data_IF_572894256727
#
_entry.id   IF_572894256727
#
_cell.length_a   1.000
_cell.length_b   1.000
_cell.length_c   1.000
_cell.angle_alpha   90.00
_cell.angle_beta   90.00
_cell.angle_gamma   90.00
#
_symmetry.space_group_name_H-M   'P 1'
#
loop_
_entity.id
_entity.type
_entity.pdbx_description
1 polymer ?
#
# COMPACT_ATOMS: atom_id res chain seq x y z
N UNK A 1 5.24 7.98 38.49
CA UNK A 1 6.25 6.98 37.37
C UNK A 1 4.71 6.66 36.55
N UNK A 2 5.22 7.12 34.98
CA UNK A 2 3.88 7.11 34.29
C UNK A 2 3.84 5.29 34.07
N UNK A 3 2.65 5.50 33.75
CA UNK A 3 2.00 3.86 33.60
C UNK A 3 2.45 3.52 32.58
N UNK A 4 3.43 2.04 32.41
CA UNK A 4 3.42 1.08 31.02
C UNK A 4 2.43 1.07 30.03
N UNK A 5 2.75 1.52 28.81
CA UNK A 5 1.92 1.54 28.02
C UNK A 5 2.34 0.22 26.90
N UNK A 6 1.57 -0.57 25.94
CA UNK A 6 2.11 -1.58 24.74
C UNK A 6 1.48 -0.65 23.55
N UNK A 7 2.13 -0.04 23.07
CA UNK A 7 2.59 0.93 21.48
C UNK A 7 2.71 -0.31 20.59
N UNK A 8 2.40 -0.25 19.44
CA UNK A 8 2.41 -0.85 18.04
C UNK A 8 2.82 0.20 16.97
N UNK A 9 4.17 0.37 16.71
CA UNK A 9 4.60 1.33 15.76
C UNK A 9 5.09 0.99 14.26
N UNK A 10 4.19 1.42 13.14
CA UNK A 10 4.62 1.02 11.75
C UNK A 10 5.19 2.39 11.34
N UNK A 11 6.26 1.65 9.96
CA UNK A 11 6.31 3.09 9.18
C UNK A 11 5.87 2.48 8.05
N UNK A 12 5.66 3.30 6.90
CA UNK A 12 5.03 3.46 5.44
C UNK A 12 6.13 2.62 4.87
N UNK A 13 5.26 1.16 3.96
CA UNK A 13 6.18 0.33 3.46
C UNK A 13 7.00 0.76 2.04
N UNK A 14 8.35 0.35 2.54
CA UNK A 14 8.87 0.84 1.25
C UNK A 14 8.84 0.44 -0.08
N UNK A 15 8.60 0.44 -1.01
CA UNK A 15 8.70 -0.42 -2.36
C UNK A 15 10.06 -1.36 -2.70
N UNK A 16 9.17 -1.84 -4.02
CA UNK A 16 10.85 -3.08 -3.72
C UNK A 16 11.57 -2.62 -5.09
N UNK A 17 10.69 -1.81 -5.76
CA UNK A 17 11.76 -1.38 -7.09
C UNK A 17 12.69 -0.52 -6.86
N UNK A 18 13.51 -0.82 -6.61
CA UNK A 18 14.96 -0.56 -6.28
C UNK A 18 15.51 0.23 -5.25
N UNK A 19 16.74 0.44 -4.91
CA UNK A 19 17.65 1.04 -3.65
C UNK A 19 16.89 2.71 -3.26
N UNK A 20 16.63 2.67 -1.61
CA UNK A 20 15.42 3.95 -1.47
C UNK A 20 16.40 5.12 -1.35
N UNK A 21 16.10 5.71 -1.42
CA UNK A 21 16.52 7.60 -0.92
C UNK A 21 16.34 8.14 0.05
N UNK A 22 16.90 9.25 0.99
CA UNK A 22 16.90 9.17 1.75
C UNK A 22 15.64 9.78 2.28
N UNK A 23 14.58 10.50 1.90
CA UNK A 23 13.13 11.06 1.50
C UNK A 23 12.36 9.28 2.00
N UNK A 24 12.47 8.68 1.53
CA UNK A 24 12.15 7.51 2.22
C UNK A 24 12.20 7.20 4.14
N UNK A 25 13.95 7.24 4.14
CA UNK A 25 14.29 7.23 5.27
C UNK A 25 13.33 8.17 6.38
N UNK A 26 13.75 9.47 6.10
CA UNK A 26 13.03 10.66 6.53
C UNK A 26 11.56 10.77 6.69
N UNK A 27 11.03 10.46 5.48
CA UNK A 27 9.67 10.76 5.38
C UNK A 27 8.60 9.51 6.34
N UNK A 28 9.55 8.56 6.88
CA UNK A 28 8.72 7.40 7.66
C UNK A 28 9.39 6.91 8.83
N UNK A 29 10.50 6.03 8.07
CA UNK A 29 11.42 5.14 8.82
C UNK A 29 12.20 5.96 10.15
N UNK A 30 12.98 6.49 9.83
CA UNK A 30 13.66 7.58 10.87
C UNK A 30 12.61 7.67 12.12
N UNK A 31 12.24 8.50 11.70
CA UNK A 31 11.53 9.44 12.62
C UNK A 31 10.23 8.22 14.02
N UNK A 32 9.40 7.30 13.09
CA UNK A 32 9.30 6.43 13.59
C UNK A 32 10.41 5.48 14.04
N UNK A 33 11.13 5.27 14.13
CA UNK A 33 12.83 4.74 14.46
C UNK A 33 13.08 5.85 15.80
N UNK A 34 13.07 6.76 16.20
CA UNK A 34 13.54 7.64 17.11
C UNK A 34 12.19 7.71 17.83
N UNK A 35 11.10 7.59 17.72
CA UNK A 35 10.00 7.64 18.34
C UNK A 35 10.02 6.19 19.08
N UNK A 36 10.33 4.90 18.76
CA UNK A 36 10.40 3.55 19.20
C UNK A 36 11.36 3.87 20.37
N UNK A 37 12.56 4.27 19.89
CA UNK A 37 13.53 4.53 21.17
C UNK A 37 13.38 5.37 22.29
N UNK A 38 12.67 6.30 22.26
CA UNK A 38 12.55 7.42 22.89
C UNK A 38 11.37 6.48 23.91
N UNK A 39 10.02 6.07 23.08
CA UNK A 39 9.46 5.52 24.15
C UNK A 39 9.53 3.99 25.02
N UNK A 40 10.99 3.02 24.11
CA UNK A 40 11.67 2.48 24.56
C UNK A 40 12.39 2.60 26.16
N UNK A 41 12.83 3.59 26.25
CA UNK A 41 13.83 4.27 26.85
C UNK A 41 13.10 4.94 28.40
N UNK A 42 11.46 5.14 27.73
CA UNK A 42 10.51 5.77 28.75
C UNK A 42 9.97 4.32 29.64
N UNK A 43 10.57 3.25 29.04
CA UNK A 43 9.75 2.24 29.91
C UNK A 43 8.92 1.32 29.12
N UNK A 44 8.34 1.63 28.13
CA UNK A 44 7.14 1.61 27.27
C UNK A 44 7.16 0.13 26.92
N UNK A 45 6.44 -0.97 26.91
CA UNK A 45 6.73 -2.49 25.63
C UNK A 45 6.23 -1.68 24.20
N UNK A 46 7.50 -2.06 22.98
CA UNK A 46 7.37 -1.02 22.14
C UNK A 46 7.75 -2.01 20.94
N UNK A 47 6.44 -2.73 20.25
CA UNK A 47 6.68 -3.42 18.88
C UNK A 47 6.77 -2.22 17.52
N UNK A 48 7.77 -1.97 16.98
CA UNK A 48 8.21 -1.83 15.80
C UNK A 48 8.55 -2.44 14.25
N UNK A 49 7.21 -2.41 13.63
CA UNK A 49 7.20 -3.18 12.70
C UNK A 49 7.37 -2.27 11.38
N UNK A 50 7.91 -3.23 10.14
CA UNK A 50 8.12 -2.38 8.67
C UNK A 50 8.04 -3.72 8.31
N UNK A 51 8.02 -3.70 6.82
CA UNK A 51 8.05 -4.71 5.84
C UNK A 51 8.59 -3.71 3.87
N UNK A 52 8.73 -4.40 3.33
CA UNK A 52 8.68 -4.18 1.62
C UNK A 52 7.45 -4.38 1.27
N UNK A 53 7.44 -3.24 0.12
CA UNK A 53 5.89 -3.54 -0.64
C UNK A 53 6.19 -4.64 -1.85
N UNK A 54 5.97 -5.36 -2.10
CA UNK A 54 6.59 -6.18 -3.38
C UNK A 54 5.59 -6.39 -4.49
N UNK A 55 4.21 -5.76 -4.36
CA UNK A 55 3.47 -6.74 -5.41
C UNK A 55 3.59 -5.16 -6.54
N UNK A 56 2.49 -5.20 -7.31
CA UNK A 56 1.85 -4.61 -8.41
C UNK A 56 3.06 -4.29 -9.41
N UNK A 57 2.49 -3.24 -10.50
CA UNK A 57 3.58 -3.04 -11.38
C UNK A 57 4.59 -2.82 -11.62
N UNK A 58 5.22 -1.98 -10.23
CA UNK A 58 6.64 -1.24 -10.03
C UNK A 58 7.51 -2.22 -10.16
N UNK A 59 7.18 -3.66 -9.00
CA UNK A 59 8.24 -4.61 -9.12
C UNK A 59 8.11 -5.39 -10.10
N UNK A 60 7.25 -5.59 -11.32
CA UNK A 60 7.73 -6.30 -12.31
C UNK A 60 8.22 -5.85 -13.40
N UNK A 61 7.70 -4.41 -13.45
CA UNK A 61 8.75 -3.66 -14.48
C UNK A 61 9.86 -3.12 -14.26
N UNK A 62 10.14 -3.39 -12.56
CA UNK A 62 11.99 -3.15 -12.44
C UNK A 62 12.87 -4.47 -12.55
N UNK A 63 12.19 -5.79 -12.34
CA UNK A 63 12.51 -6.89 -12.42
C UNK A 63 12.38 -7.38 -14.19
N UNK A 64 11.83 -6.60 -14.90
CA UNK A 64 11.62 -7.43 -16.09
C UNK A 64 13.14 -6.01 -17.11
N UNK A 65 13.41 -4.71 -16.27
CA UNK A 65 14.36 -4.24 -16.82
C UNK A 65 15.64 -5.03 -15.99
N UNK A 66 16.02 -5.49 -15.05
CA UNK A 66 17.06 -6.34 -14.76
C UNK A 66 16.78 -7.90 -15.13
N UNK A 67 16.33 -8.01 -15.83
CA UNK A 67 16.29 -9.35 -16.56
C UNK A 67 16.19 -10.62 -16.03
N UNK A 68 15.78 -10.42 -14.71
CA UNK A 68 15.40 -11.02 -13.65
C UNK A 68 13.48 -11.60 -13.20
N UNK A 69 13.46 -12.97 -12.98
CA UNK A 69 12.14 -13.11 -12.48
C UNK A 69 11.73 -12.17 -11.37
N UNK A 70 10.56 -11.61 -11.26
CA UNK A 70 9.60 -10.86 -10.76
C UNK A 70 10.31 -11.03 -8.72
N UNK A 71 10.14 -12.86 -8.53
CA UNK A 71 10.94 -13.48 -7.37
C UNK A 71 12.19 -13.14 -6.58
N UNK A 72 12.92 -13.24 -7.83
CA UNK A 72 14.24 -13.26 -7.60
C UNK A 72 15.28 -12.00 -7.39
N UNK A 73 14.19 -10.67 -8.43
CA UNK A 73 14.35 -9.61 -8.09
C UNK A 73 14.16 -8.48 -6.89
N UNK A 74 12.92 -9.41 -6.44
CA UNK A 74 12.10 -8.98 -4.69
C UNK A 74 12.89 -9.99 -3.84
N UNK A 75 13.70 -10.55 -4.08
CA UNK A 75 14.43 -10.99 -3.00
C UNK A 75 16.19 -9.94 -2.55
N UNK A 76 16.38 -10.38 -3.98
CA UNK A 76 17.46 -9.33 -3.81
C UNK A 76 17.81 -7.82 -3.56
N UNK A 77 16.23 -7.46 -3.73
CA UNK A 77 15.75 -5.88 -3.09
C UNK A 77 15.47 -5.84 -1.58
N UNK A 78 14.95 -7.05 -1.20
CA UNK A 78 14.56 -6.83 0.38
C UNK A 78 15.89 -7.03 0.95
N UNK A 79 17.33 -7.81 0.61
CA UNK A 79 18.28 -7.83 1.30
C UNK A 79 18.52 -6.69 1.52
N UNK A 80 18.86 -6.24 0.23
CA UNK A 80 19.54 -4.53 -0.23
C UNK A 80 19.00 -3.46 0.92
N UNK A 81 17.46 -3.58 1.23
CA UNK A 81 16.64 -2.65 1.83
C UNK A 81 17.14 -2.99 3.39
N UNK A 82 17.11 -4.26 3.76
CA UNK A 82 17.11 -4.55 4.73
C UNK A 82 18.46 -4.15 5.53
N UNK A 83 19.45 -4.52 4.56
CA UNK A 83 20.60 -4.23 4.93
C UNK A 83 20.95 -2.38 5.05
N UNK A 84 20.82 -1.71 3.90
CA UNK A 84 20.62 -0.32 4.18
C UNK A 84 19.98 -0.04 5.77
N UNK A 85 19.01 -0.80 5.76
CA UNK A 85 18.45 -0.44 7.73
C UNK A 85 18.98 -0.23 8.78
N UNK A 86 20.03 -1.82 8.48
CA UNK A 86 20.96 -2.40 9.42
C UNK A 86 21.49 -1.40 9.45
N UNK A 87 22.44 -0.54 8.04
CA UNK A 87 23.81 0.64 8.29
C UNK A 87 22.87 1.78 8.65
N UNK A 88 21.22 2.27 8.87
CA UNK A 88 21.36 3.03 9.43
C UNK A 88 20.61 3.06 10.76
N UNK A 89 21.11 1.64 11.22
CA UNK A 89 20.50 1.99 13.06
C UNK A 89 19.30 1.55 13.27
N UNK A 90 18.42 1.28 12.40
CA UNK A 90 17.15 1.20 12.47
C UNK A 90 16.67 0.19 13.46
N UNK A 91 15.94 0.30 14.35
CA UNK A 91 15.88 -0.73 15.32
C UNK A 91 14.75 -1.02 15.02
N UNK A 92 14.00 -1.77 14.15
CA UNK A 92 12.86 -2.41 14.02
C UNK A 92 12.74 -3.81 14.68
N UNK A 93 11.66 -4.23 15.53
CA UNK A 93 11.69 -5.64 15.81
C UNK A 93 10.89 -6.65 14.99
N UNK A 94 10.85 -6.26 13.66
CA UNK A 94 10.84 -7.07 12.72
C UNK A 94 10.80 -6.25 11.08
N UNK A 95 11.28 -6.67 10.08
CA UNK A 95 11.32 -6.18 8.66
C UNK A 95 10.81 -7.34 7.90
N UNK A 96 9.38 -7.21 7.27
CA UNK A 96 8.47 -7.96 6.95
C UNK A 96 8.97 -8.45 5.26
N UNK A 97 7.55 -9.14 4.34
CA UNK A 97 7.30 -8.48 2.95
C UNK A 97 5.82 -8.93 2.83
N UNK A 98 5.39 -8.40 2.17
CA UNK A 98 4.37 -8.52 1.24
C UNK A 98 4.38 -10.04 0.76
N UNK A 99 5.16 -10.25 -0.06
CA UNK A 99 4.88 -11.63 -0.82
C UNK A 99 5.24 -12.43 -0.36
N UNK A 100 5.08 -12.56 1.70
CA UNK A 100 4.92 -13.76 2.19
C UNK A 100 3.72 -14.46 1.92
N UNK A 101 3.58 -15.82 2.63
CA UNK A 101 2.50 -16.33 2.92
C UNK A 101 0.90 -15.99 3.98
N UNK A 102 1.89 -15.32 4.87
CA UNK A 102 1.11 -14.51 5.71
C UNK A 102 0.23 -13.62 5.06
N UNK A 103 1.21 -12.64 4.51
CA UNK A 103 0.27 -11.14 3.55
C UNK A 103 -1.15 -11.39 3.01
N UNK A 104 -0.42 -12.94 1.80
CA UNK A 104 -1.88 -13.56 1.46
C UNK A 104 -2.61 -14.06 1.88
N UNK A 105 -2.57 -14.67 2.91
CA UNK A 105 -3.79 -15.83 3.93
C UNK A 105 -4.52 -14.44 4.27
N UNK A 106 -3.96 -13.32 4.95
CA UNK A 106 -4.40 -12.18 5.64
C UNK A 106 -5.06 -11.07 4.58
N UNK A 107 -4.76 -11.07 3.11
CA UNK A 107 -5.65 -10.19 2.54
C UNK A 107 -6.54 -10.96 1.93
N UNK A 108 -6.66 -12.61 1.52
CA UNK A 108 -7.44 -13.10 1.52
C UNK A 108 -9.11 -13.14 2.06
N UNK A 109 -8.57 -13.72 3.33
CA UNK A 109 -9.12 -13.43 4.63
C UNK A 109 -10.01 -12.24 4.50
N UNK A 110 -9.44 -10.76 4.42
CA UNK A 110 -10.42 -9.98 4.86
C UNK A 110 -10.88 -9.30 3.38
N UNK A 111 -10.81 -9.91 2.31
CA UNK A 111 -11.65 -9.63 1.02
C UNK A 111 -12.45 -10.78 1.34
N UNK A 112 -12.63 -11.69 1.53
CA UNK A 112 -13.75 -12.54 2.39
C UNK A 112 -14.97 -12.48 3.07
N UNK A 113 -14.75 -11.24 3.94
CA UNK A 113 -14.94 -10.53 5.04
C UNK A 113 -15.77 -9.55 4.64
N UNK A 114 -15.06 -9.00 3.79
CA UNK A 114 -15.63 -7.66 3.29
C UNK A 114 -16.38 -8.23 2.32
N UNK A 115 -16.93 -8.88 1.58
CA UNK A 115 -17.66 -9.82 0.51
C UNK A 115 -18.90 -10.54 1.08
N UNK A 116 -18.63 -11.41 2.20
CA UNK A 116 -19.45 -11.59 2.99
C UNK A 116 -20.65 -10.47 3.67
N UNK A 117 -19.83 -9.01 3.96
CA UNK A 117 -20.49 -8.21 4.72
C UNK A 117 -21.02 -6.99 3.33
N UNK A 118 -21.07 -7.82 1.93
CA UNK A 118 -21.86 -7.00 0.73
C UNK A 118 -20.92 -5.90 0.43
N UNK A 119 -19.78 -5.87 1.06
CA UNK A 119 -18.94 -4.34 0.57
C UNK A 119 -17.93 -4.74 -1.03
N UNK A 120 -18.41 -5.76 -1.31
CA UNK A 120 -17.30 -6.31 -2.60
C UNK A 120 -18.56 -6.61 -3.97
N UNK A 121 -18.61 -6.17 -5.23
CA UNK A 121 -19.07 -6.36 -5.95
C UNK A 121 -18.39 -6.37 -7.25
N UNK A 122 -18.79 -7.25 -8.53
CA UNK A 122 -18.22 -7.42 -9.70
C UNK A 122 -18.34 -5.96 -10.21
N UNK A 123 -17.48 -5.80 -11.09
CA UNK A 123 -18.29 -4.80 -12.29
C UNK A 123 -17.17 -5.12 -13.78
N UNK A 124 -17.96 -4.77 -14.45
CA UNK A 124 -16.87 -5.16 -16.15
C UNK A 124 -16.44 -3.33 -15.77
N UNK A 125 -15.16 -3.52 -16.62
CA UNK A 125 -14.55 -2.11 -17.09
C UNK A 125 -13.72 -1.92 -18.29
N UNK A 126 -13.85 -0.88 -19.14
CA UNK A 126 -13.14 -0.97 -20.35
C UNK A 126 -11.42 -0.68 -20.21
N UNK A 127 -10.23 -1.71 -20.39
CA UNK A 127 -9.16 -1.67 -19.83
C UNK A 127 -8.17 -2.02 -21.34
N UNK A 128 -7.08 -1.10 -21.17
CA UNK A 128 -6.23 -1.31 -22.49
C UNK A 128 -5.45 -2.44 -22.13
N UNK A 129 -5.56 -2.88 -23.76
CA UNK A 129 -5.13 -4.53 -24.18
C UNK A 129 -3.99 -4.52 -25.08
N UNK A 130 -2.90 -4.76 -24.97
CA UNK A 130 -2.29 -4.89 -26.26
C UNK A 130 -2.40 -6.06 -26.69
N UNK A 131 -2.52 -6.09 -28.16
CA UNK A 131 -2.54 -7.54 -28.75
C UNK A 131 -1.19 -7.67 -29.00
N UNK A 132 -0.11 -7.48 -29.13
CA UNK A 132 1.07 -7.91 -29.55
C UNK A 132 1.62 -8.56 -28.24
N UNK A 133 1.09 -7.84 -26.98
CA UNK A 133 1.33 -8.79 -25.75
C UNK A 133 0.80 -9.61 -24.99
N UNK A 134 -0.18 -9.88 -25.79
CA UNK A 134 -1.37 -10.65 -25.72
C UNK A 134 -1.86 -10.75 -24.12
N UNK A 135 -1.91 -9.40 -23.64
CA UNK A 135 -2.12 -9.23 -22.13
C UNK A 135 -2.86 -7.68 -22.06
N UNK A 136 -3.76 -7.48 -20.75
CA UNK A 136 -4.30 -6.04 -20.61
C UNK A 136 -2.83 -5.81 -20.02
N UNK A 137 -2.94 -3.78 -20.07
CA UNK A 137 -1.56 -3.51 -19.32
C UNK A 137 -2.80 -2.03 -18.28
N UNK A 138 -2.62 -2.80 -17.39
CA UNK A 138 -3.08 -2.12 -15.33
C UNK A 138 -1.79 -1.00 -15.84
N UNK A 139 -2.64 0.80 -15.08
CA UNK A 139 -1.64 1.16 -14.41
C UNK A 139 -0.55 1.34 -15.17
N UNK A 140 0.52 1.87 -14.79
CA UNK A 140 1.93 1.60 -15.55
C UNK A 140 2.38 1.10 -16.50
N UNK A 141 1.72 0.01 -16.74
CA UNK A 141 1.92 -0.63 -18.70
C UNK A 141 1.61 0.22 -19.19
N UNK A 142 0.72 1.14 -19.31
CA UNK A 142 0.46 2.17 -20.13
C UNK A 142 1.49 3.40 -20.12
N UNK A 143 1.92 3.88 -21.48
CA UNK A 143 2.44 5.35 -21.45
C UNK A 143 1.72 5.81 -22.61
N UNK A 144 1.44 7.12 -22.82
CA UNK A 144 0.97 8.22 -23.57
C UNK A 144 1.36 9.31 -23.53
N UNK A 145 -0.01 10.03 -24.09
CA UNK A 145 -0.08 11.76 -24.22
C UNK A 145 -0.78 12.08 -22.69
N UNK A 146 -0.93 12.86 -21.97
CA UNK A 146 -1.81 13.15 -20.58
C UNK A 146 -2.43 13.75 -21.45
N UNK A 147 -4.03 13.51 -21.03
CA UNK A 147 -5.04 14.45 -21.84
C UNK A 147 -4.82 16.35 -21.06
N UNK A 148 -4.83 16.14 -20.05
CA UNK A 148 -4.95 17.16 -19.79
C UNK A 148 -3.57 18.75 -19.19
N UNK A 149 -2.68 17.70 -19.38
CA UNK A 149 -1.49 19.16 -19.94
C UNK A 149 -0.09 18.67 -21.33
N UNK A 150 -0.54 17.83 -21.84
CA UNK A 150 0.08 17.85 -23.03
C UNK A 150 1.52 16.50 -22.93
N UNK A 151 1.64 16.30 -21.64
CA UNK A 151 3.11 15.27 -21.37
C UNK A 151 3.13 14.44 -22.03
N UNK A 152 3.69 14.24 -23.43
CA UNK A 152 3.81 12.59 -24.20
C UNK A 152 4.18 11.50 -23.46
N UNK A 153 4.95 11.75 -22.21
CA UNK A 153 5.47 9.80 -21.07
C UNK A 153 4.36 10.19 -20.01
N UNK A 154 3.47 10.35 -19.97
CA UNK A 154 2.26 10.25 -18.95
C UNK A 154 2.12 9.27 -19.01
N UNK A 155 2.15 8.26 -17.60
CA UNK A 155 1.53 6.56 -17.20
C UNK A 155 0.14 6.82 -17.38
N UNK A 156 -0.32 5.85 -16.76
CA UNK A 156 -1.74 5.31 -16.50
C UNK A 156 -2.43 5.77 -15.65
N UNK A 157 -1.57 5.33 -14.40
CA UNK A 157 -2.24 5.83 -12.87
C UNK A 157 -1.74 7.31 -12.82
N UNK A 158 -0.93 7.86 -13.29
CA UNK A 158 -0.71 9.47 -12.48
C UNK A 158 0.81 10.04 -13.54
N UNK A 159 0.31 11.23 -14.07
CA UNK A 159 0.96 12.24 -14.64
C UNK A 159 2.17 12.82 -14.25
N UNK A 160 3.51 12.46 -14.20
CA UNK A 160 4.71 12.88 -13.77
C UNK A 160 4.47 14.49 -13.41
N UNK A 161 4.50 14.86 -14.77
CA UNK A 161 3.95 16.59 -14.97
C UNK A 161 3.48 17.01 -14.13
N UNK A 162 2.13 16.65 -14.19
CA UNK A 162 1.39 17.83 -13.53
C UNK A 162 0.57 17.12 -11.86
N UNK A 163 0.69 15.90 -11.87
CA UNK A 163 0.24 15.47 -10.95
C UNK A 163 -1.14 14.93 -11.03
N UNK A 164 -1.95 15.08 -12.28
CA UNK A 164 -3.30 14.39 -12.02
C UNK A 164 -3.49 12.84 -12.31
N UNK A 165 -4.28 12.27 -11.29
CA UNK A 165 -4.96 10.79 -11.35
C UNK A 165 -5.37 10.95 -13.27
N UNK A 166 -4.98 9.47 -13.51
CA UNK A 166 -5.34 9.09 -15.13
C UNK A 166 -6.02 7.91 -15.04
N UNK A 167 -6.63 7.56 -16.01
CA UNK A 167 -7.34 6.35 -16.50
C UNK A 167 -6.40 6.01 -17.63
N UNK A 168 -5.93 4.49 -17.43
CA UNK A 168 -5.01 4.33 -18.89
C UNK A 168 -6.05 4.39 -20.57
N UNK A 169 -7.43 4.49 -20.24
CA UNK A 169 -7.93 4.12 -21.03
C UNK A 169 -7.92 6.08 -21.79
N UNK A 170 -7.55 6.75 -20.83
CA UNK A 170 -7.97 7.74 -21.10
C UNK A 170 -6.76 8.92 -21.96
N UNK A 171 -5.50 7.86 -21.99
CA UNK A 171 -4.32 8.37 -22.47
C UNK A 171 -4.43 8.81 -24.14
N UNK A 172 -3.57 9.52 -24.98
CA UNK A 172 -4.17 9.94 -25.94
C UNK A 172 -2.41 8.80 -26.88
N UNK A 173 -3.00 8.59 -27.76
CA UNK A 173 -1.88 7.81 -28.61
C UNK A 173 -1.24 6.89 -27.47
N UNK A 174 -2.08 5.70 -26.79
CA UNK A 174 -1.16 5.18 -25.76
C UNK A 174 -0.61 3.81 -26.18
N UNK A 175 0.67 3.26 -25.36
CA UNK A 175 1.40 2.20 -25.95
C UNK A 175 1.83 1.44 -25.19
N UNK A 176 2.48 0.03 -25.08
CA UNK A 176 2.88 -0.39 -24.43
C UNK A 176 4.12 0.39 -23.54
N UNK A 177 4.42 0.16 -22.50
CA UNK A 177 5.36 0.84 -21.32
C UNK A 177 6.74 -0.63 -21.77
N UNK A 178 5.97 -1.73 -22.01
CA UNK A 178 6.83 -3.12 -22.06
C UNK A 178 8.15 -3.16 -23.13
N UNK A 179 7.01 -3.23 -24.17
CA UNK A 179 7.42 -3.56 -25.76
C UNK A 179 7.04 -2.52 -26.58
N UNK A 180 6.69 -1.39 -26.14
CA UNK A 180 6.57 -0.38 -26.86
C UNK A 180 5.15 -0.41 -28.03
N UNK A 181 4.72 -1.16 -28.20
CA UNK A 181 3.77 -1.61 -29.12
C UNK A 181 2.46 -0.50 -28.80
N UNK A 182 1.96 -0.37 -30.32
CA UNK A 182 0.64 0.81 -30.56
C UNK A 182 0.12 0.25 -30.98
N UNK A 183 -0.33 -1.52 -30.81
CA UNK A 183 -1.43 -2.23 -31.45
C UNK A 183 -2.11 -2.18 -30.10
N UNK A 184 -3.15 -1.31 -29.93
CA UNK A 184 -3.83 -1.09 -28.64
C UNK A 184 -5.25 -1.36 -29.05
N UNK A 185 -6.06 -1.81 -28.38
CA UNK A 185 -7.66 -1.82 -28.21
C UNK A 185 -8.12 -1.95 -26.57
N UNK A 186 -9.17 -1.71 -26.29
CA UNK A 186 -9.94 -1.17 -25.28
C UNK A 186 -10.43 -2.15 -25.28
N UNK A 187 -10.86 -3.23 -24.15
CA UNK A 187 -11.41 -4.94 -24.17
C UNK A 187 -11.87 -4.53 -22.62
N UNK A 188 -13.37 -4.77 -22.45
CA UNK A 188 -13.90 -5.22 -21.13
C UNK A 188 -13.28 -6.62 -20.28
N UNK A 189 -12.87 -6.36 -19.12
CA UNK A 189 -12.86 -7.13 -18.18
C UNK A 189 -13.38 -6.72 -16.53
N UNK A 190 -13.09 -8.10 -15.74
CA UNK A 190 -14.06 -7.71 -14.51
C UNK A 190 -13.28 -7.83 -13.60
N UNK A 191 -13.55 -6.75 -13.01
CA UNK A 191 -12.88 -6.64 -11.46
C UNK A 191 -13.62 -6.39 -10.06
N UNK A 192 -12.97 -6.92 -9.12
CA UNK A 192 -13.96 -6.93 -8.04
C UNK A 192 -13.64 -4.87 -7.53
N UNK A 193 -14.63 -4.72 -6.77
CA UNK A 193 -15.14 -3.25 -6.09
C UNK A 193 -15.01 -3.32 -5.41
N UNK A 194 -13.98 -2.43 -3.80
CA UNK A 194 -14.92 -2.24 -2.71
C UNK A 194 -15.62 -1.12 -3.02
N UNK A 195 -16.79 -1.63 -1.81
CA UNK A 195 -17.82 -0.37 -2.17
C UNK A 195 -17.42 0.59 -1.10
N UNK A 196 -16.40 1.69 -1.32
CA UNK A 196 -16.17 2.51 -0.19
C UNK A 196 -17.24 3.75 -0.20
N UNK A 197 -18.57 3.75 -0.54
CA UNK A 197 -19.87 4.51 -0.67
C UNK A 197 -20.11 4.72 0.53
N UNK A 198 -20.53 3.13 0.66
CA UNK A 198 -21.35 2.51 1.75
C UNK A 198 -20.62 2.92 3.08
N UNK A 199 -19.90 2.86 3.07
CA UNK A 199 -18.86 3.01 4.43
C UNK A 199 -18.32 5.02 5.07
N UNK A 200 -18.77 5.68 3.90
CA UNK A 200 -17.93 6.90 3.75
C UNK A 200 -18.59 8.16 5.78
N UNK A 201 -19.93 7.50 5.75
CA UNK A 201 -20.03 8.48 6.89
C UNK A 201 -19.59 7.70 8.51
N UNK A 202 -19.15 6.28 8.17
CA UNK A 202 -18.46 5.25 9.39
C UNK A 202 -16.96 5.84 9.45
N UNK A 203 -16.22 5.86 8.37
CA UNK A 203 -14.95 6.45 8.23
C UNK A 203 -14.87 7.82 8.57
N UNK A 204 -16.34 8.86 8.22
CA UNK A 204 -15.73 10.37 8.66
C UNK A 204 -16.03 10.61 10.06
N UNK A 205 -16.93 9.71 10.89
CA UNK A 205 -17.06 9.64 12.08
C UNK A 205 -15.95 9.10 12.91
N UNK A 206 -14.54 8.22 12.26
CA UNK A 206 -13.89 7.78 12.93
C UNK A 206 -12.32 8.28 12.46
N UNK A 207 -12.42 9.12 11.80
CA UNK A 207 -11.50 10.37 10.99
C UNK A 207 -12.04 11.42 12.18
N UNK A 208 -13.06 11.77 12.49
CA UNK A 208 -13.31 13.12 13.56
C UNK A 208 -12.91 12.76 15.21
N UNK A 209 -13.16 11.41 15.15
CA UNK A 209 -12.86 11.03 16.87
C UNK A 209 -11.37 10.91 16.56
N UNK A 210 -10.42 10.18 16.02
CA UNK A 210 -9.53 9.58 15.79
C UNK A 210 -8.11 10.80 15.10
N UNK A 211 -8.63 11.82 14.21
CA UNK A 211 -8.23 12.93 14.18
C UNK A 211 -7.54 13.87 15.04
N UNK A 212 -8.06 14.02 16.24
CA UNK A 212 -7.64 15.10 16.89
C UNK A 212 -6.37 14.59 17.71
N UNK A 213 -6.32 13.79 17.55
CA UNK A 213 -4.62 13.45 17.68
C UNK A 213 -3.41 13.43 16.61
N UNK A 214 -3.73 13.48 15.46
CA UNK A 214 -3.10 13.70 14.17
C UNK A 214 -2.79 15.11 13.80
N UNK A 215 -1.52 15.22 12.98
CA UNK A 215 -1.45 16.54 13.02
C UNK A 215 -2.51 17.05 11.56
N UNK A 216 -2.07 18.49 11.52
CA UNK A 216 -3.85 18.54 10.29
C UNK A 216 -3.26 18.90 8.97
N UNK A 217 -1.93 18.12 8.45
CA UNK A 217 -2.03 18.13 7.52
C UNK A 217 -2.76 16.35 7.49
N UNK A 218 -2.45 15.37 7.54
CA UNK A 218 -3.08 13.88 7.80
C UNK A 218 -4.85 14.62 7.93
N UNK A 219 -4.96 14.82 8.90
CA UNK A 219 -6.57 15.39 8.74
C UNK A 219 -7.11 16.29 7.67
N UNK A 220 -6.79 17.52 7.11
CA UNK A 220 -7.09 18.44 5.98
C UNK A 220 -6.92 17.15 4.52
N UNK A 221 -6.18 16.22 4.26
CA UNK A 221 -5.98 14.92 3.60
C UNK A 221 -7.30 14.26 3.50
N UNK A 222 -7.22 13.67 4.64
CA UNK A 222 -8.65 12.54 5.38
C UNK A 222 -10.02 13.48 4.69
N UNK A 223 -9.92 14.51 5.34
CA UNK A 223 -11.08 15.13 4.89
C UNK A 223 -11.68 15.46 3.52
N UNK A 224 -10.75 15.91 2.36
CA UNK A 224 -10.35 16.26 1.24
C UNK A 224 -11.20 14.97 0.18
N UNK A 225 -10.86 14.20 1.37
CA UNK A 225 -11.26 12.89 0.09
C UNK A 225 -12.77 12.12 0.55
N UNK A 226 -12.92 12.93 1.68
CA UNK A 226 -14.35 12.26 2.19
C UNK A 226 -15.32 13.68 1.73
N UNK A 227 -14.80 14.88 1.66
CA UNK A 227 -15.66 16.04 1.10
C UNK A 227 -16.04 15.48 -0.24
N UNK A 228 -14.52 15.25 -1.19
CA UNK A 228 -15.02 14.38 -2.55
C UNK A 228 -15.45 14.05 -3.01
N UNK A 229 -16.14 12.69 -2.15
CA UNK A 229 -17.05 11.36 -1.64
C UNK A 229 -16.36 10.50 -2.17
N UNK A 230 -16.53 9.26 -1.47
CA UNK A 230 -16.11 8.70 -1.55
C UNK A 230 -16.39 7.57 -2.93
N UNK A 231 -15.96 7.00 -3.83
CA UNK A 231 -16.22 5.72 -4.61
C UNK A 231 -15.73 4.60 -4.45
N UNK A 232 -16.83 3.50 -5.44
CA UNK A 232 -16.12 2.17 -5.19
C UNK A 232 -14.85 2.27 -5.93
N UNK A 233 -13.65 1.23 -5.42
CA UNK A 233 -12.65 1.38 -6.43
C UNK A 233 -12.20 -0.48 -6.74
N UNK A 234 -12.10 -0.52 -7.46
CA UNK A 234 -11.15 -1.86 -8.15
C UNK A 234 -10.08 -2.17 -7.30
N UNK A 235 -10.24 -3.39 -6.55
CA UNK A 235 -9.10 -4.10 -5.88
C UNK A 235 -8.04 -5.26 -6.27
N UNK A 236 -8.60 -5.32 -7.91
CA UNK A 236 -8.03 -6.11 -8.15
C UNK A 236 -7.35 -5.61 -10.04
N UNK A 237 -6.48 -6.35 -10.41
CA UNK A 237 -5.37 -6.24 -11.44
C UNK A 237 -5.17 -7.65 -12.35
N UNK A 238 -5.41 -7.00 -13.83
CA UNK A 238 -4.66 -8.62 -14.84
C UNK A 238 -3.48 -8.27 -14.27
N UNK A 239 -2.58 -8.79 -13.84
CA UNK A 239 -1.40 -9.18 -13.34
C UNK A 239 -1.20 -10.29 -12.73
N UNK A 240 0.06 -11.07 -12.70
CA UNK A 240 0.26 -11.98 -12.82
C UNK A 240 0.95 -12.29 -10.88
N UNK A 241 1.64 -11.15 -10.81
CA UNK A 241 2.37 -11.14 -9.03
C UNK A 241 2.07 -10.26 -8.60
N UNK A 242 1.17 -10.79 -7.41
CA UNK A 242 0.50 -10.64 -6.40
C UNK A 242 -0.08 -11.62 -5.72
N UNK A 243 -0.73 -10.87 -5.02
CA UNK A 243 -1.97 -12.06 -4.10
C UNK A 243 -3.51 -12.31 -4.86
N UNK A 244 -3.39 -13.92 -4.64
CA UNK A 244 -4.74 -14.27 -5.72
C UNK A 244 -5.60 -13.83 -5.15
N UNK A 245 -6.80 -13.59 -6.06
CA UNK A 245 -7.95 -14.08 -5.92
C UNK A 245 -8.88 -15.31 -5.91
N UNK A 246 -9.40 -15.35 -4.29
CA UNK A 246 -10.04 -16.23 -3.80
C UNK A 246 -11.76 -15.79 -3.71
N UNK A 247 -12.42 -17.06 -3.86
CA UNK A 247 -14.01 -16.61 -3.91
C UNK A 247 -14.47 -16.86 -2.01
N UNK A 248 -15.41 -16.73 -1.41
CA UNK A 248 -15.69 -16.66 -0.43
C UNK A 248 -15.40 -17.55 0.91
N UNK A 249 -15.37 -18.77 0.26
CA UNK A 249 -14.49 -20.07 0.42
C UNK A 249 -13.35 -20.28 0.80
N UNK A 250 -12.74 -19.66 -0.11
CA UNK A 250 -10.95 -19.36 -0.61
C UNK A 250 -10.49 -20.06 -1.76
N UNK A 251 -11.26 -20.83 -2.25
CA UNK A 251 -11.05 -21.55 -3.63
C UNK A 251 -10.53 -20.49 -4.74
N UNK A 252 -9.81 -20.56 -5.65
CA UNK A 252 -9.66 -19.72 -6.39
C UNK A 252 -10.97 -19.44 -7.44
N UNK A 253 -11.29 -18.34 -7.35
CA UNK A 253 -12.10 -17.69 -7.86
C UNK A 253 -12.67 -17.65 -9.55
N UNK A 254 -13.51 -18.02 -9.60
CA UNK A 254 -13.60 -18.75 -11.40
C UNK A 254 -14.10 -17.20 -12.02
N UNK A 255 -13.28 -16.42 -13.19
CA UNK A 255 -13.19 -15.58 -14.16
C UNK A 255 -12.15 -14.69 -13.30
N UNK A 256 -11.38 -15.16 -12.34
CA UNK A 256 -10.13 -14.13 -11.58
C UNK A 256 -8.82 -14.84 -11.46
N UNK A 257 -8.62 -16.38 -12.03
CA UNK A 257 -7.52 -17.07 -12.41
C UNK A 257 -6.28 -16.51 -12.98
N UNK A 258 -6.22 -15.47 -13.65
CA UNK A 258 -4.94 -14.55 -14.41
C UNK A 258 -5.02 -12.98 -13.67
N UNK A 259 -5.80 -12.77 -12.29
CA UNK A 259 -5.67 -12.00 -11.37
C UNK A 259 -5.48 -11.62 -10.57
N UNK A 260 -5.01 -11.27 -9.60
CA UNK A 260 -4.40 -10.25 -8.09
C UNK A 260 -4.96 -9.49 -7.51
N UNK A 261 -5.18 -9.00 -6.40
CA UNK A 261 -5.05 -8.53 -5.68
C UNK A 261 -4.27 -6.99 -5.85
N UNK A 262 -4.83 -5.77 -6.14
CA UNK A 262 -4.44 -4.71 -6.12
C UNK A 262 -3.63 -4.33 -4.80
N UNK A 263 -2.53 -3.97 -5.36
CA UNK A 263 -0.84 -3.34 -4.25
C UNK A 263 -1.31 -2.52 -3.35
N UNK A 264 -2.75 -1.57 -3.55
CA UNK A 264 -2.44 -0.68 -2.67
C UNK A 264 -3.84 -0.86 -1.49
N UNK A 265 -4.56 -2.29 -1.92
CA UNK A 265 -5.38 -3.38 -0.83
C UNK A 265 -4.61 -4.17 -0.13
N UNK A 266 -3.69 -4.64 -0.50
CA UNK A 266 -2.98 -5.61 0.27
C UNK A 266 -1.63 -5.18 1.11
N UNK A 267 -0.81 -4.13 0.39
CA UNK A 267 0.44 -3.24 1.45
C UNK A 267 -0.10 -2.74 2.62
N UNK A 268 -0.97 -2.37 3.04
CA UNK A 268 -1.31 -2.07 4.24
C UNK A 268 -1.63 -3.00 4.95
N UNK A 269 -2.16 -3.97 4.80
CA UNK A 269 -2.45 -5.53 5.54
C UNK A 269 -1.28 -5.60 5.54
N UNK A 270 -0.23 -5.38 5.04
CA UNK A 270 1.41 -5.95 4.95
C UNK A 270 2.10 -6.08 6.78
N UNK A 271 1.17 -4.74 7.27
CA UNK A 271 1.66 -4.22 8.71
C UNK A 271 1.22 -5.48 9.84
N UNK A 272 -0.06 -6.25 9.01
CA UNK A 272 -0.56 -7.32 10.17
C UNK A 272 0.17 -8.47 9.98
N UNK A 273 0.51 -8.74 8.73
CA UNK A 273 1.42 -10.07 8.47
C UNK A 273 2.57 -9.79 8.97
N UNK A 274 3.29 -8.64 8.44
CA UNK A 274 4.45 -8.87 9.24
C UNK A 274 4.33 -9.06 10.84
N UNK A 275 3.78 -8.62 11.71
CA UNK A 275 3.12 -8.69 12.74
C UNK A 275 3.00 -10.02 13.48
N UNK A 276 2.45 -10.42 12.49
CA UNK A 276 2.21 -11.92 12.39
C UNK A 276 3.32 -12.87 12.65
N UNK A 277 4.15 -13.01 11.42
CA UNK A 277 5.53 -13.41 10.99
C UNK A 277 6.34 -13.19 12.81
N UNK A 278 6.54 -11.95 13.11
CA UNK A 278 7.07 -11.53 14.12
C UNK A 278 6.77 -12.28 15.21
N UNK A 279 5.84 -12.53 15.48
CA UNK A 279 4.96 -13.55 16.40
C UNK A 279 5.50 -14.34 16.47
N UNK A 280 5.81 -15.57 15.63
CA UNK A 280 5.72 -16.43 15.28
C UNK A 280 7.21 -16.75 15.21
N UNK A 281 8.32 -15.88 15.15
CA UNK A 281 9.32 -15.61 15.10
C UNK A 281 9.43 -15.86 16.49
N UNK A 282 9.33 -15.13 17.73
CA UNK A 282 9.59 -14.83 18.83
C UNK A 282 8.69 -15.40 19.96
N UNK A 283 7.88 -15.65 19.47
CA UNK A 283 6.95 -16.51 20.73
C UNK A 283 5.82 -16.02 21.42
N UNK A 284 5.70 -14.35 20.92
CA UNK A 284 5.02 -13.01 20.91
C UNK A 284 2.97 -13.22 20.56
N UNK A 285 2.66 -12.35 20.97
CA UNK A 285 1.00 -12.58 20.68
C UNK A 285 0.67 -11.43 20.11
N UNK A 286 0.48 -11.47 18.39
CA UNK A 286 0.02 -10.48 17.71
C UNK A 286 -1.40 -9.99 18.07
N UNK A 287 -2.19 -10.87 18.38
CA UNK A 287 -3.69 -10.70 18.75
C UNK A 287 -3.89 -9.56 19.88
N UNK A 288 -2.62 -9.55 20.79
CA UNK A 288 -2.96 -8.44 21.30
C UNK A 288 -2.41 -7.03 20.84
N UNK A 289 -1.62 -6.91 19.63
CA UNK A 289 -1.60 -5.88 18.92
C UNK A 289 -2.65 -5.21 17.93
N UNK A 290 -3.57 -5.96 17.16
CA UNK A 290 -4.34 -6.09 16.00
C UNK A 290 -6.00 -6.60 16.38
N UNK A 291 -6.32 -7.32 17.42
CA UNK A 291 -7.29 -7.95 17.48
C UNK A 291 -8.05 -6.79 19.08
N UNK A 292 -9.10 -6.58 18.81
CA UNK A 292 -9.46 -5.67 20.20
C UNK A 292 -10.31 -5.94 21.56
N UNK A 293 -10.72 -7.40 21.11
CA UNK A 293 -10.88 -8.16 21.75
C UNK A 293 -10.14 -9.28 22.53
N UNK A 294 -9.19 -9.17 22.07
CA UNK A 294 -7.79 -9.92 22.02
C UNK A 294 -7.03 -9.04 23.36
N UNK A 295 -6.99 -7.97 23.27
CA UNK A 295 -6.37 -6.81 24.25
C UNK A 295 -5.73 -5.56 23.70
N UNK A 296 -5.83 -5.92 22.06
CA UNK A 296 -5.33 -4.38 21.61
C UNK A 296 -6.11 -3.24 21.45
N UNK A 297 -7.18 -2.73 22.45
CA UNK A 297 -8.04 -1.73 22.78
C UNK A 297 -7.04 -1.53 23.87
N UNK A 298 -6.40 -2.10 24.34
CA UNK A 298 -5.06 -1.21 25.39
C UNK A 298 -3.29 -0.98 24.99
N UNK A 299 -3.41 -1.30 23.38
CA UNK A 299 -2.48 -1.17 22.28
C UNK A 299 -3.11 0.30 22.01
N UNK A 300 -1.83 1.06 22.22
CA UNK A 300 -1.57 2.52 21.21
C UNK A 300 -0.97 1.96 19.91
N UNK A 301 -1.88 2.34 18.90
CA UNK A 301 -1.08 1.86 17.48
C UNK A 301 -0.71 3.36 16.98
N UNK A 302 0.51 3.61 16.41
CA UNK A 302 1.06 4.60 15.91
C UNK A 302 1.94 4.50 14.42
N UNK A 303 1.41 5.14 13.39
CA UNK A 303 1.60 5.65 11.92
C UNK A 303 2.13 6.48 11.66
N UNK A 304 3.81 6.02 11.10
CA UNK A 304 4.54 6.72 10.28
C UNK A 304 4.53 6.76 8.58
N UNK A 305 4.65 8.01 8.05
CA UNK A 305 3.62 7.84 6.37
C UNK A 305 4.49 9.36 6.06
N UNK A 306 5.00 9.04 4.36
CA UNK A 306 4.99 10.37 3.95
C UNK A 306 3.43 11.04 3.14
N UNK A 307 2.92 12.21 3.02
CA UNK A 307 1.57 12.65 3.20
C UNK A 307 1.11 11.84 1.63
N UNK A 308 1.93 11.48 0.73
CA UNK A 308 1.02 10.86 -0.28
C UNK A 308 0.43 9.26 0.29
N UNK A 309 0.76 8.67 1.30
CA UNK A 309 0.39 7.69 2.10
C UNK A 309 -1.03 7.68 3.01
N UNK A 310 -1.40 8.92 2.96
CA UNK A 310 -2.23 9.36 4.64
C UNK A 310 -3.68 8.70 3.69
N UNK A 311 -4.50 9.20 2.83
CA UNK A 311 -5.42 8.61 1.88
C UNK A 311 -5.65 7.44 2.02
N UNK A 312 -4.79 6.44 1.62
CA UNK A 312 -4.55 5.34 1.97
C UNK A 312 -4.92 4.23 3.45
N UNK A 313 -4.46 5.01 4.41
CA UNK A 313 -4.04 4.76 5.72
C UNK A 313 -4.98 5.55 6.40
N UNK A 314 -5.95 6.83 6.08
CA UNK A 314 -6.76 7.23 6.71
C UNK A 314 -8.62 7.28 6.25
N UNK A 315 -8.56 6.52 4.71
CA UNK A 315 -9.75 5.90 4.12
C UNK A 315 -10.25 4.20 3.33
N UNK A 316 -8.76 4.23 2.83
CA UNK A 316 -9.11 2.96 1.98
C UNK A 316 -8.87 1.59 3.60
N UNK A 317 -7.39 1.68 3.83
CA UNK A 317 -7.03 0.69 4.88
C UNK A 317 -8.15 0.85 6.38
N UNK A 318 -8.68 1.51 6.93
CA UNK A 318 -10.08 1.56 8.08
C UNK A 318 -11.30 0.78 7.28
N UNK A 319 -11.36 1.40 5.93
CA UNK A 319 -12.60 0.42 5.22
C UNK A 319 -12.45 -0.33 5.36
N UNK A 320 -10.99 -1.40 4.70
CA UNK A 320 -11.29 -2.55 4.74
C UNK A 320 -11.27 -3.12 6.05
N UNK A 321 -10.70 -2.73 7.30
CA UNK A 321 -10.79 -3.39 9.02
C UNK A 321 -12.07 -3.04 9.23
N UNK A 322 -12.61 -1.68 9.24
CA UNK A 322 -13.94 -1.42 9.47
C UNK A 322 -15.08 -2.25 9.12
N UNK A 323 -14.75 -2.30 7.65
CA UNK A 323 -15.65 -3.30 6.88
C UNK A 323 -15.87 -4.65 6.88
N UNK A 324 -14.77 -4.82 7.39
CA UNK A 324 -14.85 -6.41 7.86
C UNK A 324 -15.50 -7.27 8.80
N UNK A 325 -15.91 -6.28 9.63
CA UNK A 325 -17.23 -6.44 10.51
C UNK A 325 -16.70 -7.14 11.78
N UNK A 326 -15.16 -7.42 11.70
CA UNK A 326 -14.05 -7.78 12.96
C UNK A 326 -13.20 -7.24 13.44
N UNK A 327 -12.86 -7.30 14.92
CA UNK A 327 -12.42 -6.12 16.03
C UNK A 327 -11.28 -5.67 15.60
N UNK A 328 -11.20 -5.49 14.51
CA UNK A 328 -8.84 -4.92 14.12
C UNK A 328 -9.15 -3.70 14.55
N UNK A 329 -7.85 -3.40 15.06
CA UNK A 329 -7.52 -2.31 16.01
C UNK A 329 -7.17 -1.46 14.65
N UNK A 330 -7.75 -0.40 14.62
CA UNK A 330 -7.40 0.92 13.91
C UNK A 330 -6.43 1.82 14.42
N UNK A 331 -5.68 2.70 13.60
CA UNK A 331 -4.60 3.86 14.30
C UNK A 331 -5.29 5.22 14.90
N UNK A 332 -4.32 4.83 16.51
CA UNK A 332 -4.87 6.23 17.38
C UNK A 332 -3.81 7.71 16.68
N UNK A 333 -2.55 6.82 16.48
CA UNK A 333 -2.00 8.40 16.07
C UNK A 333 -0.88 8.25 14.74
N UNK A 334 -1.43 9.09 14.15
CA UNK A 334 -0.53 9.04 12.56
C UNK A 334 -0.09 10.50 12.53
N UNK A 335 1.34 10.08 12.20
CA UNK A 335 2.47 10.98 12.06
C UNK A 335 2.51 11.49 10.06
N UNK A 336 1.98 12.04 9.40
CA UNK A 336 2.17 12.51 8.07
C UNK A 336 3.64 13.82 7.95
N UNK A 337 4.39 13.43 6.72
CA UNK A 337 5.78 14.28 6.58
C UNK A 337 5.36 14.52 5.09
N UNK A 338 5.43 16.09 5.01
CA UNK A 338 6.03 16.38 3.68
C UNK A 338 7.34 16.08 3.15
N UNK A 339 7.26 15.76 1.80
CA UNK A 339 8.11 15.38 0.94
C UNK A 339 9.83 15.99 1.05
N UNK A 340 10.70 15.44 1.29
CA UNK A 340 11.71 15.84 0.78
C UNK A 340 11.92 16.24 -0.36
N UNK A 341 13.01 17.30 -0.53
CA UNK A 341 13.02 17.82 -1.76
C UNK A 341 14.95 18.10 -2.25
N UNK A 342 15.17 18.02 -3.44
CA UNK A 342 16.43 17.85 -3.40
C UNK A 342 16.35 18.99 -4.74
N UNK A 343 17.10 20.04 -5.04
CA UNK A 343 17.30 20.98 -5.98
C UNK A 343 15.79 21.39 -6.35
N UNK A 344 15.19 21.75 -5.27
CA UNK A 344 13.49 22.14 -5.63
C UNK A 344 12.32 20.93 -6.27
N UNK A 345 12.94 19.62 -6.51
CA UNK A 345 11.94 18.71 -7.39
C UNK A 345 12.07 17.48 -6.11
N UNK A 346 10.75 16.74 -6.21
CA UNK A 346 10.64 15.73 -5.09
C UNK A 346 11.87 14.70 -5.28
N UNK A 347 12.05 13.63 -4.74
CA UNK A 347 13.23 12.87 -4.72
C UNK A 347 12.55 11.90 -5.45
N UNK A 348 13.03 10.98 -6.43
CA UNK A 348 12.34 9.79 -7.07
C UNK A 348 13.28 8.67 -7.35
N UNK A 349 12.65 7.50 -6.83
CA UNK A 349 13.33 6.27 -7.90
C UNK A 349 13.80 6.09 -8.81
N UNK A 350 12.72 6.52 -9.63
CA UNK A 350 12.56 5.72 -10.96
C UNK A 350 13.34 6.93 -11.65
N UNK A 351 13.48 7.72 -11.52
CA UNK A 351 14.23 8.86 -11.75
C UNK A 351 15.56 9.28 -11.43
N UNK A 352 15.79 8.22 -10.17
CA UNK A 352 17.36 8.68 -10.09
C UNK A 352 17.51 9.60 -9.69
N UNK A 353 16.43 10.48 -8.43
CA UNK A 353 16.57 12.27 -8.30
C UNK A 353 16.83 12.08 -6.78
N UNK A 354 17.52 11.83 -6.56
CA UNK A 354 18.12 12.56 -4.88
C UNK A 354 19.70 11.81 -4.24
N UNK A 355 19.71 12.00 -3.21
CA UNK A 355 20.58 10.67 -2.73
C UNK A 355 20.25 9.12 -1.87
N UNK A 356 20.41 7.99 -2.69
CA UNK A 356 20.36 6.71 -1.93
C UNK A 356 20.93 6.11 -0.96
N UNK A 357 20.34 5.41 0.02
CA UNK A 357 20.79 4.98 1.17
C UNK A 357 21.76 4.03 0.77
#
# INVERSE_FOLDING_TARGET
MTQQRRILITSALPYINGVKHLGNLAGSMLPADVYARVMRLMGHEVTYICATDEHGTPAELAAQAAGQTVQAYCDEQYEIQRKAGEGFNLSFDWFGRTSRPANHKITQHLAQQLEKNGLIEVRTSKQVYAVDDGRFLPDRYVEGTCPHCGYEKARGDQCDSCGRLLDPVDLINPYSAVTGSRNIEIRDTDHLYLLQTGMQDRIREWVNEKGKNWPSLAVSIANKWLDEGLIARSITRDLSWGVKVTDADGNPRPGFENKVFYVWFDAPIGYISATQEWAEATGNDWEKLWLTDKGADQTEYVQFMGKDNVAFHTVSFPVTLLGSGEPWKTVDKLKAFNWVTWYGGKFSTSQKRGVFM
#
